data_IF_487972566747
#
_entry.id   IF_487972566747
#
_cell.length_a   1.000
_cell.length_b   1.000
_cell.length_c   1.000
_cell.angle_alpha   90.00
_cell.angle_beta   90.00
_cell.angle_gamma   90.00
#
_symmetry.space_group_name_H-M   'P 1'
#
loop_
_entity.id
_entity.type
_entity.pdbx_description
1 polymer ?
#
# COMPACT_ATOMS: atom_id res chain seq x y z
N UNK A 1 -30.67 -14.28 6.49
CA UNK A 1 -29.18 -14.49 7.21
C UNK A 1 -28.73 -13.55 6.23
N UNK A 2 -27.96 -12.76 6.15
CA UNK A 2 -27.07 -12.17 5.80
C UNK A 2 -25.01 -12.57 5.11
N UNK A 3 -25.02 -12.99 4.43
CA UNK A 3 -23.48 -13.06 4.73
C UNK A 3 -22.48 -12.19 4.86
N UNK A 4 -21.74 -12.65 6.18
CA UNK A 4 -20.99 -12.05 6.39
C UNK A 4 -19.72 -11.37 5.70
N UNK A 5 -19.48 -11.03 4.54
CA UNK A 5 -18.21 -10.86 4.03
C UNK A 5 -17.85 -9.51 4.36
N UNK A 6 -16.52 -10.06 5.37
CA UNK A 6 -15.45 -9.18 5.63
C UNK A 6 -14.68 -8.65 4.37
N UNK A 7 -14.81 -7.45 4.76
CA UNK A 7 -14.57 -6.47 3.60
C UNK A 7 -13.46 -5.23 3.88
N UNK A 8 -12.18 -5.88 3.01
CA UNK A 8 -10.92 -5.58 3.58
C UNK A 8 -10.76 -4.32 2.28
N UNK A 9 -9.98 -3.03 2.87
CA UNK A 9 -9.73 -1.51 2.39
C UNK A 9 -8.50 -1.28 2.39
N UNK A 10 -7.61 -0.43 2.26
CA UNK A 10 -6.73 0.40 2.37
C UNK A 10 -6.91 1.74 1.98
N UNK A 11 -6.06 2.50 2.82
CA UNK A 11 -6.00 3.62 2.23
C UNK A 11 -4.34 4.23 2.82
N UNK A 12 -4.11 5.52 2.51
CA UNK A 12 -2.96 5.91 2.80
C UNK A 12 -2.81 6.41 4.23
N UNK A 13 -1.44 5.87 5.01
CA UNK A 13 -1.59 6.12 6.01
C UNK A 13 -1.45 7.53 6.50
N UNK A 14 -1.91 8.30 7.54
CA UNK A 14 -2.08 9.30 7.38
C UNK A 14 -0.94 10.08 8.83
N UNK A 15 -0.49 11.44 9.19
CA UNK A 15 -0.32 11.38 10.69
C UNK A 15 -1.13 11.84 11.73
N UNK A 16 -1.91 11.88 11.72
CA UNK A 16 -3.77 12.16 12.56
C UNK A 16 -4.01 10.43 13.81
N UNK A 17 -3.09 9.50 13.20
CA UNK A 17 -3.25 8.16 13.10
C UNK A 17 -4.36 7.23 12.97
N UNK A 18 -4.55 6.11 13.18
CA UNK A 18 -5.11 4.94 13.24
C UNK A 18 -6.72 5.89 14.54
N UNK A 19 -7.34 4.37 13.88
CA UNK A 19 -8.78 4.15 15.06
C UNK A 19 -8.35 4.23 16.62
N UNK A 20 -7.01 3.73 16.62
CA UNK A 20 -6.61 4.07 17.79
C UNK A 20 -5.79 4.91 18.24
N UNK A 21 -5.67 6.12 17.41
CA UNK A 21 -4.42 6.69 18.14
C UNK A 21 -3.57 7.14 17.53
N UNK A 22 -2.50 5.70 16.78
CA UNK A 22 -1.39 5.45 17.08
C UNK A 22 -0.92 6.14 15.46
N UNK A 23 0.26 6.42 15.70
CA UNK A 23 1.00 7.29 14.49
C UNK A 23 1.28 6.27 13.18
N UNK A 24 0.59 6.43 12.06
CA UNK A 24 0.44 5.49 11.19
C UNK A 24 2.03 5.05 10.01
N UNK A 25 2.56 6.62 9.84
CA UNK A 25 3.50 6.61 8.99
C UNK A 25 4.82 6.84 9.39
N UNK A 26 4.76 7.31 10.51
CA UNK A 26 6.30 6.88 11.31
C UNK A 26 7.43 7.90 10.03
N UNK A 27 7.24 8.71 9.90
CA UNK A 27 7.92 9.39 8.92
C UNK A 27 7.34 9.33 7.48
N UNK A 28 6.70 8.42 6.94
CA UNK A 28 6.57 8.09 5.77
C UNK A 28 5.20 8.27 5.61
N UNK A 29 4.16 9.86 5.32
CA UNK A 29 3.16 10.48 5.19
C UNK A 29 3.06 10.11 4.26
N UNK A 30 1.90 9.64 3.40
CA UNK A 30 1.89 9.67 1.96
C UNK A 30 2.55 8.88 1.08
N UNK A 31 1.87 8.75 -0.49
CA UNK A 31 2.78 7.50 -1.13
C UNK A 31 4.25 8.40 -1.81
N UNK A 32 4.27 7.54 -2.85
CA UNK A 32 5.23 7.62 -3.86
C UNK A 32 4.09 9.19 -4.85
N UNK A 33 5.40 10.49 -5.46
CA UNK A 33 4.64 11.15 -6.28
C UNK A 33 3.95 10.94 -7.25
N UNK A 34 2.82 11.05 -7.30
CA UNK A 34 1.81 10.52 -8.96
C UNK A 34 1.01 9.23 -8.68
N UNK A 35 1.67 8.77 -7.27
CA UNK A 35 1.08 7.28 -6.93
C UNK A 35 -0.53 7.48 -7.03
N UNK A 36 -1.47 6.31 -7.26
CA UNK A 36 -2.85 6.28 -7.12
C UNK A 36 -2.64 4.80 -5.87
N UNK A 37 -4.25 4.63 -5.05
CA UNK A 37 -4.47 3.58 -4.40
C UNK A 37 -6.33 3.39 -4.85
N UNK A 38 -5.99 2.23 -5.33
CA UNK A 38 -7.27 1.62 -5.65
C UNK A 38 -7.71 0.84 -3.99
N UNK A 39 -8.51 1.73 -3.78
CA UNK A 39 -8.49 1.73 -1.95
C UNK A 39 -9.53 0.11 -1.39
N UNK A 40 -10.29 -0.30 -2.90
CA UNK A 40 -11.21 -1.35 -2.60
C UNK A 40 -10.42 -2.44 -2.56
N UNK A 41 -9.51 -2.43 -3.68
CA UNK A 41 -8.62 -4.52 -3.77
C UNK A 41 -7.16 -4.06 -3.33
N UNK A 42 -6.78 -2.73 -2.90
CA UNK A 42 -5.21 -2.19 -2.56
C UNK A 42 -4.43 -2.51 -3.73
N UNK A 43 -4.41 -1.74 -4.80
CA UNK A 43 -3.58 -1.87 -5.94
C UNK A 43 -3.30 -0.26 -5.70
N UNK A 44 -1.82 -0.35 -5.18
CA UNK A 44 -0.97 0.75 -5.71
C UNK A 44 -0.50 0.65 -7.06
N UNK A 45 -0.35 1.98 -7.98
CA UNK A 45 0.19 2.33 -9.19
C UNK A 45 0.42 3.18 -8.60
N UNK A 46 1.93 3.11 -9.77
CA UNK A 46 3.02 3.99 -9.40
C UNK A 46 3.85 3.83 -10.57
N UNK A 47 5.10 5.19 -10.76
CA UNK A 47 5.78 5.46 -11.37
C UNK A 47 7.07 6.09 -11.02
N UNK A 48 8.20 4.72 -10.94
CA UNK A 48 9.43 5.60 -10.48
C UNK A 48 10.12 6.10 -11.74
N UNK A 49 10.22 7.43 -11.86
CA UNK A 49 10.88 8.36 -12.90
C UNK A 49 12.30 8.50 -12.46
N UNK A 50 13.17 8.36 -11.72
CA UNK A 50 14.40 8.26 -10.94
C UNK A 50 14.92 7.84 -10.65
N UNK A 51 16.06 7.16 -11.19
CA UNK A 51 17.04 5.58 -10.83
C UNK A 51 17.80 6.41 -9.72
N UNK A 52 18.20 5.52 -9.09
CA UNK A 52 19.60 5.73 -8.26
C UNK A 52 19.00 6.37 -6.92
N UNK A 53 17.70 6.40 -6.72
CA UNK A 53 16.99 7.21 -5.24
C UNK A 53 15.80 6.05 -4.36
N UNK A 54 15.53 6.17 -3.35
CA UNK A 54 14.34 5.34 -2.35
C UNK A 54 13.12 5.93 -2.60
N UNK A 55 12.13 5.58 -2.80
CA UNK A 55 10.36 6.02 -2.78
C UNK A 55 10.04 5.10 -1.70
N UNK A 56 8.97 5.43 -0.96
CA UNK A 56 8.66 4.85 -0.24
C UNK A 56 6.83 5.23 -0.11
N UNK A 57 5.90 4.09 0.66
CA UNK A 57 5.06 4.49 0.84
C UNK A 57 4.58 3.41 2.29
N UNK A 58 3.30 4.00 2.65
CA UNK A 58 2.85 3.98 3.89
C UNK A 58 1.38 3.58 3.72
N UNK A 59 0.24 2.60 3.87
CA UNK A 59 -0.85 2.25 3.79
C UNK A 59 -1.00 1.83 5.14
N UNK A 60 -2.34 2.08 5.39
CA UNK A 60 -3.40 1.20 6.49
C UNK A 60 -4.38 -0.07 5.51
N UNK A 61 -4.29 -1.61 6.23
CA UNK A 61 -4.85 -2.35 5.59
C UNK A 61 -5.82 -2.21 6.66
N UNK A 62 -7.35 -2.09 6.31
CA UNK A 62 -8.24 -2.08 7.37
C UNK A 62 -9.48 -3.17 6.94
N UNK A 63 -9.66 -3.75 8.10
CA UNK A 63 -10.72 -5.09 7.84
C UNK A 63 -12.21 -4.01 8.65
N UNK A 64 -13.10 -4.48 8.02
CA UNK A 64 -14.76 -4.19 7.66
C UNK A 64 -15.64 -5.13 8.23
N UNK A 65 -16.37 -5.42 9.28
CA UNK A 65 -17.60 -6.11 9.18
C UNK A 65 -18.53 -6.55 7.85
N UNK A 66 -18.65 -5.13 7.07
CA UNK A 66 -18.92 -5.37 5.59
C UNK A 66 -18.76 -4.21 5.25
N UNK A 67 -18.99 -3.68 3.77
CA UNK A 67 -18.81 -2.92 2.97
C UNK A 67 -19.55 -1.44 3.44
N UNK A 68 -20.66 -1.36 4.23
CA UNK A 68 -22.06 0.06 4.52
C UNK A 68 -20.88 0.46 5.61
N UNK A 69 -20.23 -0.16 6.25
CA UNK A 69 -19.19 0.45 7.56
C UNK A 69 -18.06 1.27 7.27
N UNK A 70 -18.11 2.27 8.26
CA UNK A 70 -17.19 3.42 8.01
C UNK A 70 -16.09 3.30 9.05
N UNK A 71 -16.19 2.35 9.93
CA UNK A 71 -15.12 2.61 11.25
C UNK A 71 -14.54 1.19 11.28
N UNK A 72 -13.24 0.80 10.84
CA UNK A 72 -12.63 -0.29 11.14
C UNK A 72 -12.77 -1.40 12.47
N UNK A 73 -12.69 -2.46 11.92
CA UNK A 73 -12.73 -3.50 13.12
C UNK A 73 -10.97 -3.82 13.65
N UNK A 74 -10.34 -3.79 12.69
CA UNK A 74 -8.77 -4.02 12.65
C UNK A 74 -7.82 -2.80 12.15
N UNK A 75 -6.75 -2.25 12.20
CA UNK A 75 -6.01 -1.64 11.46
C UNK A 75 -4.55 -1.57 11.20
N UNK A 76 -4.10 -2.51 10.27
CA UNK A 76 -2.90 -3.02 10.31
C UNK A 76 -1.32 -1.92 9.35
N UNK A 77 -0.59 -1.31 9.74
CA UNK A 77 0.37 -0.30 9.42
C UNK A 77 1.04 -1.16 8.29
N UNK A 78 1.07 -1.31 6.74
CA UNK A 78 2.32 -1.26 6.19
C UNK A 78 3.19 -0.54 5.38
N UNK A 79 4.41 -0.18 5.47
CA UNK A 79 5.34 0.38 4.77
C UNK A 79 5.97 -0.34 3.54
N UNK A 80 6.10 0.03 2.18
CA UNK A 80 6.87 -0.15 1.43
C UNK A 80 8.22 0.56 0.85
N UNK A 81 9.36 0.16 0.98
CA UNK A 81 10.51 0.68 0.46
C UNK A 81 10.86 0.24 -1.39
N UNK A 82 10.81 1.54 -2.08
CA UNK A 82 11.32 0.76 -3.29
C UNK A 82 12.75 2.01 -3.90
N UNK A 83 13.56 1.02 -4.63
CA UNK A 83 14.34 1.57 -4.92
C UNK A 83 14.65 1.67 -7.14
N UNK A 84 14.51 2.77 -7.28
CA UNK A 84 14.75 3.16 -8.53
C UNK A 84 15.86 2.52 -9.17
N UNK A 85 16.06 1.47 -10.93
CA UNK A 85 17.22 1.02 -11.41
C UNK A 85 16.88 2.09 -12.64
N UNK A 86 18.01 2.14 -13.24
CA UNK A 86 17.94 2.91 -14.58
C UNK A 86 17.44 1.39 -15.31
N UNK A 87 16.84 2.10 -16.17
CA UNK A 87 15.89 0.83 -17.58
C UNK A 87 17.35 0.39 -18.15
N UNK A 88 17.02 -0.75 -17.92
CA UNK A 88 17.88 -1.57 -19.33
C UNK A 88 18.20 -0.85 -20.53
N UNK A 89 19.38 -0.78 -21.36
CA UNK A 89 19.26 -0.02 -22.81
C UNK A 89 18.65 -1.24 -23.76
N UNK A 90 17.54 -1.22 -24.14
CA UNK A 90 17.09 -1.75 -24.72
C UNK A 90 15.46 -2.23 -24.98
N UNK A 91 14.70 -3.05 -25.42
CA UNK A 91 13.42 -3.18 -24.77
C UNK A 91 13.59 -4.62 -23.52
N UNK A 92 12.86 -3.71 -23.17
CA UNK A 92 12.81 -4.46 -21.71
C UNK A 92 11.18 -5.95 -21.83
N UNK A 93 11.70 -6.67 -22.55
CA UNK A 93 10.18 -7.96 -22.75
C UNK A 93 9.96 -8.20 -21.44
N UNK A 94 10.74 -8.47 -19.88
CA UNK A 94 10.71 -9.05 -18.91
C UNK A 94 10.00 -8.34 -18.33
N UNK A 95 8.57 -8.26 -17.48
CA UNK A 95 8.07 -8.08 -16.26
C UNK A 95 8.86 -7.88 -15.27
N UNK A 96 8.86 -6.92 -14.07
CA UNK A 96 9.61 -6.85 -12.94
C UNK A 96 8.97 -8.43 -12.36
N UNK A 97 9.68 -8.84 -11.44
CA UNK A 97 9.78 -9.76 -10.46
C UNK A 97 10.06 -9.94 -9.21
N UNK A 98 8.67 -10.01 -8.14
CA UNK A 98 9.39 -9.74 -6.89
C UNK A 98 10.04 -10.86 -6.06
N UNK A 99 11.56 -10.27 -6.41
CA UNK A 99 12.56 -11.09 -5.16
C UNK A 99 12.53 -10.80 -3.94
N UNK A 100 12.44 -12.39 -3.08
CA UNK A 100 11.77 -12.17 -1.86
C UNK A 100 11.07 -13.46 -1.43
N UNK A 101 10.97 -13.62 0.17
CA UNK A 101 9.96 -14.92 0.53
C UNK A 101 9.04 -14.18 0.67
N UNK A 102 7.83 -14.71 -0.27
CA UNK A 102 6.34 -14.73 -0.05
C UNK A 102 6.30 -15.81 1.43
N UNK A 103 5.93 -14.76 2.27
CA UNK A 103 5.34 -15.35 3.54
C UNK A 103 4.21 -16.72 2.88
N UNK A 104 4.84 -17.90 3.47
CA UNK A 104 4.20 -19.21 2.69
C UNK A 104 2.99 -19.52 2.76
N UNK A 105 2.15 -19.60 1.99
CA UNK A 105 0.54 -19.99 1.67
C UNK A 105 0.17 -20.98 2.39
#
# INVERSE_FOLDING_TARGET
GALLTDTLRCRWANLSGNFNNADECDGVCYGIPGASLIEDNCTLVFTLTNAGVYAAAALQIEDYYSSSYTTPMSSVPIQFLFYGYAAPAGTCTTPPAIIGNRPNR
#
